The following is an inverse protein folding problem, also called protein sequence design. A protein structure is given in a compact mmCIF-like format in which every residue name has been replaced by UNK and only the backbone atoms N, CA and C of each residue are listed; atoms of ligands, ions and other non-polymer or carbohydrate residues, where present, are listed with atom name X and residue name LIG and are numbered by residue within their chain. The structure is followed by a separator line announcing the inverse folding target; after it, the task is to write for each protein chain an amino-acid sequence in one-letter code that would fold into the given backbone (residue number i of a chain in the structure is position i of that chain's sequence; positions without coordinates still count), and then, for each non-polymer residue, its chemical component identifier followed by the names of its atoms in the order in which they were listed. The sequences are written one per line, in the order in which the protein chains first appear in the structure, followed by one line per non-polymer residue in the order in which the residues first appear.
data_IF_064101485246
#
_entry.id   IF_064101485246
#
_cell.length_a   1.000
_cell.length_b   1.000
_cell.length_c   1.000
_cell.angle_alpha   90.00
_cell.angle_beta   90.00
_cell.angle_gamma   90.00
#
_symmetry.space_group_name_H-M   'P 1'
#
loop_
_entity.id
_entity.type
_entity.pdbx_description
1 polymer ?
#
# COMPACT_ATOMS: atom_id res chain seq x y z
N UNK A 1 24.46 -16.03 -7.63
CA UNK A 1 22.97 -15.15 -8.53
C UNK A 1 22.37 -16.53 -9.13
N UNK A 2 21.10 -16.39 -9.01
CA UNK A 2 20.40 -17.90 -9.53
C UNK A 2 19.76 -17.47 -11.16
N UNK A 3 19.85 -17.77 -12.46
CA UNK A 3 19.10 -17.61 -13.58
C UNK A 3 18.08 -17.57 -13.37
N UNK A 4 17.37 -18.99 -12.63
CA UNK A 4 16.31 -20.01 -13.06
C UNK A 4 16.21 -20.51 -11.60
N UNK A 5 15.87 -20.36 -10.27
CA UNK A 5 15.91 -20.75 -9.20
C UNK A 5 14.64 -21.98 -9.26
N UNK A 6 14.84 -22.71 -8.67
CA UNK A 6 13.77 -24.10 -8.55
C UNK A 6 13.10 -23.75 -7.86
N UNK A 7 11.63 -23.58 -6.99
CA UNK A 7 10.83 -22.94 -6.21
C UNK A 7 9.46 -22.85 -6.46
N UNK A 8 9.24 -22.21 -5.38
CA UNK A 8 7.55 -21.90 -5.40
C UNK A 8 6.03 -22.43 -5.44
N UNK A 9 6.81 -23.50 -5.36
CA UNK A 9 5.55 -24.32 -5.32
C UNK A 9 5.14 -24.87 -3.80
N UNK A 10 4.04 -25.47 -3.05
CA UNK A 10 3.51 -26.18 -2.04
C UNK A 10 3.69 -25.06 -1.20
N UNK A 11 3.80 -25.49 0.31
CA UNK A 11 3.29 -24.06 1.74
C UNK A 11 4.81 -23.30 1.43
N UNK A 12 5.09 -22.39 0.67
CA UNK A 12 6.02 -21.46 0.89
C UNK A 12 5.80 -20.46 0.20
N UNK A 13 7.03 -19.53 0.37
CA UNK A 13 6.51 -18.40 -0.94
C UNK A 13 6.76 -18.61 -1.99
N UNK A 14 6.29 -18.07 -3.21
CA UNK A 14 6.00 -17.83 -4.61
C UNK A 14 6.39 -16.70 -5.05
N UNK A 15 6.81 -16.18 -6.12
CA UNK A 15 7.07 -14.91 -6.83
C UNK A 15 6.26 -14.13 -6.52
N UNK A 16 6.42 -12.45 -6.85
CA UNK A 16 5.82 -11.52 -5.74
C UNK A 16 5.37 -10.55 -7.65
N UNK A 17 3.97 -10.35 -7.63
CA UNK A 17 2.81 -10.26 -8.68
C UNK A 17 3.37 -8.70 -8.75
N UNK A 18 3.77 -7.78 -9.30
CA UNK A 18 4.14 -6.42 -9.36
C UNK A 18 4.13 -5.92 -10.19
N UNK A 19 4.29 -4.45 -10.23
CA UNK A 19 3.80 -3.12 -10.92
C UNK A 19 5.55 -2.65 -11.63
N UNK A 20 4.95 -1.53 -12.41
CA UNK A 20 6.14 -0.76 -13.41
C UNK A 20 7.25 0.28 -12.49
N UNK A 21 6.72 0.50 -10.92
CA UNK A 21 7.67 1.26 -10.46
C UNK A 21 8.36 2.17 -11.34
N UNK A 22 9.28 3.29 -11.17
CA UNK A 22 10.21 3.93 -11.76
C UNK A 22 10.49 3.50 -13.28
N UNK A 23 10.69 2.75 -13.52
CA UNK A 23 11.12 1.48 -14.89
C UNK A 23 10.00 2.50 -15.77
N UNK A 24 8.78 2.45 -15.80
CA UNK A 24 7.63 2.64 -16.68
C UNK A 24 6.58 3.91 -16.48
N UNK A 25 6.30 3.71 -14.80
CA UNK A 25 4.89 4.26 -14.22
C UNK A 25 5.28 6.05 -14.45
N UNK A 26 4.56 7.24 -14.72
CA UNK A 26 4.67 7.86 -14.06
C UNK A 26 3.77 8.33 -13.00
N UNK A 27 3.12 7.96 -12.37
CA UNK A 27 2.23 7.97 -11.15
C UNK A 27 3.09 7.38 -9.78
N UNK A 28 4.20 6.67 -10.15
CA UNK A 28 4.54 5.81 -8.97
C UNK A 28 5.19 6.95 -7.21
N UNK A 29 4.91 5.82 -6.26
CA UNK A 29 5.52 6.60 -5.34
C UNK A 29 6.50 5.59 -4.50
N UNK A 30 6.83 4.70 -5.23
CA UNK A 30 7.89 3.70 -5.40
C UNK A 30 8.49 3.36 -6.07
N UNK A 31 9.67 2.60 -6.51
CA UNK A 31 10.16 1.32 -7.26
C UNK A 31 9.20 -0.07 -6.39
N UNK A 32 9.19 -1.03 -7.99
CA UNK A 32 8.45 -2.21 -8.22
C UNK A 32 9.66 -2.97 -8.00
N UNK A 33 10.60 -3.03 -9.54
CA UNK A 33 11.55 -4.15 -9.57
C UNK A 33 12.24 -4.18 -7.94
N UNK A 34 12.83 -2.91 -8.09
CA UNK A 34 13.88 -3.18 -6.75
C UNK A 34 13.58 -3.31 -5.19
N UNK A 35 12.21 -3.08 -4.60
CA UNK A 35 11.49 -3.54 -3.82
C UNK A 35 10.95 -4.89 -3.49
N UNK A 36 10.78 -5.87 -4.71
CA UNK A 36 10.54 -6.89 -5.59
C UNK A 36 12.17 -8.01 -4.65
N UNK A 37 13.28 -6.88 -5.44
CA UNK A 37 14.11 -7.73 -5.70
C UNK A 37 14.70 -7.75 -4.48
N UNK A 38 15.13 -6.54 -3.41
CA UNK A 38 15.46 -6.99 -1.85
C UNK A 38 14.61 -7.83 -1.22
N UNK A 39 13.01 -7.75 -1.51
CA UNK A 39 12.26 -8.59 -0.64
C UNK A 39 12.63 -10.75 -0.92
N UNK A 40 12.66 -10.66 -2.33
CA UNK A 40 12.82 -12.08 -2.75
C UNK A 40 14.16 -12.41 -1.89
N UNK A 41 15.10 -11.51 -2.06
CA UNK A 41 16.48 -11.78 -1.54
C UNK A 41 16.27 -12.41 0.07
N UNK A 42 15.29 -11.52 0.65
CA UNK A 42 15.78 -11.74 1.95
C UNK A 42 14.60 -13.04 2.38
N UNK A 43 13.88 -13.34 1.68
CA UNK A 43 12.79 -14.25 1.62
C UNK A 43 13.36 -15.96 0.67
N UNK A 44 14.34 -15.88 0.45
CA UNK A 44 14.83 -16.76 -0.99
C UNK A 44 15.05 -18.52 -0.31
N UNK A 45 15.08 -18.79 1.07
CA UNK A 45 15.09 -20.08 1.54
C UNK A 45 13.46 -20.11 1.72
N UNK A 46 12.36 -19.52 1.84
CA UNK A 46 11.01 -19.34 1.96
C UNK A 46 10.35 -19.68 0.49
N UNK A 47 10.87 -19.61 -0.72
CA UNK A 47 10.83 -19.65 -2.22
C UNK A 47 11.03 -21.56 -2.64
N UNK A 48 12.39 -21.51 -2.02
CA UNK A 48 12.86 -23.01 -2.36
C UNK A 48 12.28 -24.14 -1.36
N UNK A 49 12.01 -23.90 -0.63
CA UNK A 49 11.54 -25.00 0.68
C UNK A 49 9.51 -24.57 0.75
N UNK A 50 9.09 -25.68 1.19
CA UNK A 50 7.87 -25.88 2.03
C UNK A 50 7.51 -25.73 2.92
N UNK A 51 8.82 -24.61 4.05
CA UNK A 51 8.08 -25.27 5.70
C UNK A 51 7.08 -24.07 5.62
N UNK A 52 6.25 -23.49 5.05
CA UNK A 52 5.17 -22.51 5.61
C UNK A 52 3.50 -22.93 6.45
N UNK A 53 3.05 -22.40 6.86
CA UNK A 53 1.86 -23.17 7.43
C UNK A 53 1.00 -23.32 6.37
N UNK A 54 1.17 -22.37 5.23
CA UNK A 54 0.45 -22.03 4.11
C UNK A 54 1.42 -21.44 2.73
N UNK A 55 0.58 -21.84 2.01
CA UNK A 55 0.86 -20.85 0.95
C UNK A 55 0.77 -19.40 0.95
N UNK A 56 1.72 -18.84 1.17
CA UNK A 56 2.08 -17.12 1.12
C UNK A 56 1.98 -16.76 -0.01
N UNK A 57 1.42 -15.54 -0.16
CA UNK A 57 1.41 -14.77 -1.12
C UNK A 57 2.05 -13.12 -0.64
N UNK A 58 2.80 -13.20 -1.62
CA UNK A 58 3.14 -11.13 -1.38
C UNK A 58 2.91 -10.72 -2.83
N UNK A 59 2.32 -9.50 -2.68
CA UNK A 59 2.24 -8.40 -4.07
C UNK A 59 2.92 -7.12 -3.52
N UNK A 60 3.31 -6.36 -4.99
CA UNK A 60 3.60 -4.82 -4.60
C UNK A 60 2.83 -4.57 -6.03
N UNK A 61 2.47 -2.74 -5.75
CA UNK A 61 2.08 -1.98 -5.87
C UNK A 61 2.61 -0.59 -5.99
N UNK A 62 3.66 0.04 -6.96
CA UNK A 62 4.30 1.52 -6.47
C UNK A 62 3.10 2.66 -6.67
N UNK A 63 1.88 2.49 -6.25
CA UNK A 63 0.68 3.39 -5.99
C UNK A 63 -0.42 2.57 -5.85
N UNK A 64 -1.11 3.59 -5.06
CA UNK A 64 -2.66 3.03 -5.04
C UNK A 64 -3.65 2.82 -5.83
N UNK A 65 -3.39 2.96 -7.22
CA UNK A 65 -4.08 2.39 -8.11
C UNK A 65 -4.24 0.84 -7.91
N UNK A 66 -3.25 -0.06 -7.55
CA UNK A 66 -2.60 -0.86 -6.79
C UNK A 66 -3.44 -2.12 -7.98
N UNK A 67 -2.77 -1.93 -8.75
CA UNK A 67 -2.58 -2.75 -10.29
C UNK A 67 -2.05 -4.27 -10.21
N UNK A 68 -2.41 -4.72 -9.75
CA UNK A 68 -2.93 -6.12 -9.62
C UNK A 68 -3.14 -6.99 -8.09
N UNK A 69 -2.91 -7.65 -7.49
CA UNK A 69 -2.76 -8.58 -6.21
C UNK A 69 -3.09 -7.42 -4.72
N UNK A 70 -2.42 -6.10 -4.78
CA UNK A 70 -2.29 -5.89 -3.06
C UNK A 70 -3.50 -5.71 -2.26
N UNK A 71 -4.37 -5.65 -2.95
CA UNK A 71 -5.49 -5.26 -2.00
C UNK A 71 -6.13 -6.76 -1.54
N UNK A 72 -5.58 -8.12 -2.23
CA UNK A 72 -6.06 -9.64 -1.62
C UNK A 72 -4.60 -10.59 -1.25
N UNK A 73 -3.39 -10.50 -1.06
CA UNK A 73 -2.67 -10.29 -0.89
C UNK A 73 -2.10 -10.93 0.63
N UNK A 74 -1.49 -11.80 1.23
CA UNK A 74 -1.31 -12.40 2.46
C UNK A 74 -0.47 -11.30 3.34
N UNK A 75 0.88 -10.40 2.58
CA UNK A 75 1.31 -9.38 2.68
C UNK A 75 1.13 -8.88 1.15
N UNK A 76 1.30 -7.07 1.61
CA UNK A 76 1.15 -5.96 0.44
C UNK A 76 2.28 -4.94 0.65
N UNK A 77 2.84 -5.02 -0.66
CA UNK A 77 3.65 -3.48 -0.08
C UNK A 77 2.85 -2.65 -1.11
N UNK A 78 2.97 -1.21 -0.54
CA UNK A 78 2.17 -0.29 -1.15
C UNK A 78 2.63 0.86 -1.54
N UNK A 79 3.29 1.56 -2.38
CA UNK A 79 3.72 3.08 -2.85
C UNK A 79 2.88 4.26 -2.44
N UNK A 80 3.12 4.93 -1.73
CA UNK A 80 1.97 5.74 -0.56
C UNK A 80 2.83 7.49 -0.29
N UNK A 81 1.78 8.41 -1.17
CA UNK A 81 2.06 9.99 -1.37
C UNK A 81 1.90 10.38 0.46
N UNK A 82 2.81 11.59 0.87
CA UNK A 82 2.87 11.91 1.98
C UNK A 82 2.47 13.63 2.25
N UNK A 83 2.13 14.12 0.40
CA UNK A 83 2.17 15.86 0.09
C UNK A 83 0.93 16.00 -0.67
N UNK A 84 0.17 17.08 -0.53
CA UNK A 84 -0.82 17.21 -1.49
C UNK A 84 -0.10 17.73 -2.53
N UNK A 85 -0.99 17.71 -3.78
CA UNK A 85 -0.15 17.67 -5.39
C UNK A 85 0.35 19.32 -5.36
N UNK A 86 1.35 19.40 -5.78
CA UNK A 86 1.41 20.90 -6.58
C UNK A 86 0.66 21.10 -7.42
N UNK A 87 0.37 22.75 -7.76
CA UNK A 87 -0.67 23.46 -9.28
C UNK A 87 -0.04 23.80 -9.64
N UNK A 88 0.21 23.53 -11.11
CA UNK A 88 0.69 24.54 -12.00
C UNK A 88 -0.39 24.93 -13.13
N UNK A 89 -0.65 26.15 -12.40
CA UNK A 89 -1.55 27.43 -12.24
C UNK A 89 -1.65 27.71 -14.17
N UNK A 90 -0.34 27.90 -14.48
CA UNK A 90 -0.18 28.15 -15.69
C UNK A 90 -0.62 27.78 -16.72
N UNK A 91 -0.52 26.39 -16.70
CA UNK A 91 -0.83 25.12 -17.80
C UNK A 91 -1.95 24.34 -17.61
N UNK A 92 -2.81 24.59 -16.16
CA UNK A 92 -4.11 23.67 -16.21
C UNK A 92 -5.11 23.69 -16.42
N UNK A 93 -5.53 24.89 -17.05
CA UNK A 93 -6.50 24.88 -17.84
C UNK A 93 -6.51 24.71 -19.43
N UNK A 94 -5.29 24.86 -19.83
CA UNK A 94 -4.60 24.09 -20.86
C UNK A 94 -4.49 22.90 -21.12
N UNK A 95 -4.01 22.15 -20.07
CA UNK A 95 -4.14 20.64 -20.34
C UNK A 95 -4.82 20.14 -19.49
N UNK A 96 -5.96 20.38 -18.93
CA UNK A 96 -6.36 19.59 -18.03
C UNK A 96 -7.94 19.94 -17.96
N UNK A 97 -8.82 18.68 -17.87
CA UNK A 97 -10.27 19.12 -18.16
C UNK A 97 -10.70 19.16 -16.67
N UNK A 98 -10.80 20.65 -16.00
CA UNK A 98 -11.17 20.72 -14.96
C UNK A 98 -12.20 19.77 -13.88
N UNK A 99 -13.06 20.10 -14.35
CA UNK A 99 -13.98 19.33 -13.87
C UNK A 99 -14.07 16.84 -13.92
N UNK A 100 -13.24 17.05 -14.89
CA UNK A 100 -12.30 15.93 -14.59
C UNK A 100 -11.70 15.28 -13.18
N UNK A 101 -10.38 17.28 -12.67
CA UNK A 101 -9.73 16.62 -12.20
C UNK A 101 -10.56 16.94 -10.34
N UNK A 102 -11.52 17.55 -10.40
CA UNK A 102 -12.51 17.21 -9.23
C UNK A 102 -12.95 16.38 -8.98
N UNK A 103 -13.69 15.82 -10.10
CA UNK A 103 -14.91 14.61 -9.92
C UNK A 103 -13.82 13.27 -9.43
N UNK A 104 -12.21 13.84 -9.73
CA UNK A 104 -11.61 12.10 -9.68
C UNK A 104 -11.13 12.30 -7.73
N UNK A 105 -11.32 13.44 -6.54
CA UNK A 105 -10.58 13.47 -5.39
C UNK A 105 -12.53 12.54 -4.46
N UNK A 106 -11.76 11.85 -4.40
CA UNK A 106 -12.72 10.87 -3.51
C UNK A 106 -13.18 11.62 -1.67
N UNK A 107 -12.25 12.12 -1.26
CA UNK A 107 -12.64 13.07 -0.29
C UNK A 107 -12.99 14.63 -0.57
N UNK A 108 -13.11 15.10 -1.91
CA UNK A 108 -13.79 16.28 -2.34
C UNK A 108 -12.88 17.44 -1.58
N UNK A 109 -11.48 17.42 -1.81
CA UNK A 109 -10.79 18.72 -1.26
C UNK A 109 -10.46 19.15 -2.23
N UNK A 110 -11.09 19.18 -3.99
CA UNK A 110 -10.26 19.65 -4.92
C UNK A 110 -11.84 20.70 -5.40
N UNK A 111 -11.58 22.04 -5.49
CA UNK A 111 -12.62 22.84 -5.62
C UNK A 111 -12.27 23.82 -7.15
N UNK A 112 -13.37 24.70 -8.01
CA UNK A 112 -12.81 25.37 -9.05
C UNK A 112 -12.17 26.60 -8.41
N UNK A 113 -11.47 27.49 -8.98
CA UNK A 113 -10.57 28.86 -8.23
C UNK A 113 -10.26 29.51 -9.60
N UNK A 114 -9.93 30.90 -9.54
CA UNK A 114 -9.40 31.68 -10.31
C UNK A 114 -8.48 32.17 -9.45
N UNK A 115 -6.98 31.99 -10.81
CA UNK A 115 -5.73 32.65 -10.01
C UNK A 115 -5.11 33.57 -11.01
N UNK A 116 -4.54 34.73 -10.24
CA UNK A 116 -3.69 35.67 -10.83
C UNK A 116 -2.29 35.16 -11.37
N UNK A 117 -2.09 35.41 -12.22
CA UNK A 117 -0.31 34.83 -13.20
C UNK A 117 -0.34 36.14 -12.20
N UNK A 118 1.85 35.36 -12.19
CA UNK A 118 2.69 37.24 -12.80
C UNK A 118 2.35 38.20 -13.74
N UNK A 119 2.06 37.30 -14.83
CA UNK A 119 1.91 38.34 -15.77
C UNK A 119 0.67 39.07 -15.56
N UNK A 120 -0.05 39.26 -14.78
CA UNK A 120 -1.40 39.78 -14.23
C UNK A 120 -2.63 38.78 -15.56
N UNK A 121 -2.29 38.13 -15.73
CA UNK A 121 -3.72 36.81 -16.78
C UNK A 121 -4.18 36.14 -15.46
N UNK A 122 -5.37 36.80 -15.60
CA UNK A 122 -6.39 35.67 -14.06
C UNK A 122 -6.81 34.47 -15.62
N UNK A 123 -6.62 32.86 -14.46
CA UNK A 123 -6.36 31.97 -15.35
C UNK A 123 -7.83 30.94 -14.87
N UNK A 124 -8.36 30.21 -15.31
CA UNK A 124 -8.90 28.72 -14.45
C UNK A 124 -8.39 28.07 -14.16
N UNK A 125 -8.31 27.43 -12.47
CA UNK A 125 -7.50 26.54 -11.90
C UNK A 125 -8.44 25.99 -11.22
N UNK A 126 -7.71 25.00 -9.81
CA UNK A 126 -8.42 24.78 -8.92
C UNK A 126 -7.46 25.43 -7.55
N UNK A 127 -8.78 25.22 -6.23
CA UNK A 127 -7.81 24.95 -5.18
C UNK A 127 -7.93 23.97 -4.75
N UNK A 128 -6.55 23.35 -3.94
CA UNK A 128 -6.68 22.26 -2.64
C UNK A 128 -6.98 22.37 -1.33
N UNK A 129 -7.94 21.55 -0.58
CA UNK A 129 -8.53 22.05 0.38
C UNK A 129 -6.73 20.96 1.06
N UNK A 130 -5.70 21.36 1.66
CA UNK A 130 -4.67 19.89 2.57
C UNK A 130 -5.20 19.45 3.35
N UNK A 131 -5.98 19.41 4.23
CA UNK A 131 -6.55 19.20 5.63
C UNK A 131 -7.14 18.20 5.39
N UNK A 132 -8.06 17.97 3.80
CA UNK A 132 -8.83 16.67 3.09
C UNK A 132 -8.22 15.75 2.41
N UNK A 133 -7.17 16.45 2.10
CA UNK A 133 -5.98 16.03 1.10
C UNK A 133 -5.36 14.78 1.48
N UNK A 134 -5.99 13.77 1.14
CA UNK A 134 -4.94 12.29 1.24
C UNK A 134 -3.88 11.66 0.56
N UNK A 135 -3.33 12.62 -0.12
CA UNK A 135 -2.20 12.64 -1.22
C UNK A 135 -2.46 11.40 -2.16
N UNK A 136 -4.03 10.85 -2.66
CA UNK A 136 -4.32 9.81 -3.51
C UNK A 136 -3.21 9.93 -4.81
N UNK A 137 -3.18 10.83 -5.29
CA UNK A 137 -2.38 10.87 -6.70
C UNK A 137 -3.53 10.81 -7.68
N UNK A 138 -5.23 10.83 -7.44
CA UNK A 138 -6.29 10.30 -8.84
C UNK A 138 -6.07 11.63 -9.25
N UNK A 139 -5.88 12.63 -9.09
CA UNK A 139 -6.35 13.96 -9.78
C UNK A 139 -4.75 14.23 -10.57
N UNK A 140 -3.92 13.94 -10.26
CA UNK A 140 -2.85 13.88 -11.27
C UNK A 140 -2.78 12.38 -11.99
N UNK A 141 -3.66 11.61 -12.01
CA UNK A 141 -3.75 10.51 -13.43
C UNK A 141 -4.99 11.31 -14.17
N UNK A 142 -5.67 12.10 -14.06
CA UNK A 142 -6.37 13.32 -14.57
C UNK A 142 -6.12 14.51 -14.88
N UNK A 143 -5.07 14.91 -14.23
CA UNK A 143 -4.21 16.18 -14.77
C UNK A 143 -2.45 16.51 -14.42
N UNK A 144 -2.10 16.37 -15.58
CA UNK A 144 -0.69 16.15 -15.82
C UNK A 144 -0.03 17.97 -14.74
N UNK A 145 -1.04 18.38 -14.58
CA UNK A 145 -0.68 19.96 -13.83
C UNK A 145 -0.81 20.10 -12.42
N UNK A 146 -0.98 18.36 -12.09
CA UNK A 146 -1.34 18.17 -10.29
C UNK A 146 -0.86 17.25 -9.96
N UNK A 147 1.58 17.50 -10.08
CA UNK A 147 2.20 16.26 -10.05
C UNK A 147 2.42 16.00 -8.80
N UNK A 148 2.74 15.27 -7.65
CA UNK A 148 2.78 15.05 -5.97
C UNK A 148 3.67 14.11 -5.92
N UNK A 149 4.27 13.60 -6.35
CA UNK A 149 6.09 12.75 -6.25
C UNK A 149 6.82 13.60 -5.10
N UNK A 150 7.17 13.07 -4.61
CA UNK A 150 8.02 13.48 -3.50
C UNK A 150 9.16 12.85 -3.06
N UNK A 151 10.16 13.17 -2.66
CA UNK A 151 11.61 12.14 -2.54
C UNK A 151 11.18 11.63 -0.94
N UNK A 152 11.09 12.96 -0.11
CA UNK A 152 10.75 12.57 1.10
C UNK A 152 9.05 12.32 2.26
N UNK A 153 8.26 12.61 1.35
CA UNK A 153 7.23 12.74 1.34
C UNK A 153 6.71 11.23 1.19
N UNK A 154 7.30 10.44 -0.39
CA UNK A 154 6.79 9.32 -0.72
C UNK A 154 7.77 7.92 0.04
N UNK A 155 6.75 6.75 0.14
CA UNK A 155 7.33 5.80 0.94
C UNK A 155 6.31 4.71 0.45
N UNK A 156 6.15 3.76 1.36
CA UNK A 156 6.08 2.11 1.27
C UNK A 156 4.88 1.80 2.60
N UNK A 157 3.51 1.75 2.30
CA UNK A 157 2.39 1.23 3.10
C UNK A 157 2.73 -0.12 3.54
N UNK A 158 2.44 -1.49 4.64
CA UNK A 158 2.59 -2.52 4.14
C UNK A 158 0.96 -3.03 4.62
N UNK A 159 0.50 -3.67 3.89
CA UNK A 159 -0.85 -4.68 4.20
C UNK A 159 -0.82 -6.17 4.60
N UNK A 160 -1.51 -6.48 5.20
CA UNK A 160 -1.43 -7.87 5.01
C UNK A 160 -3.30 -9.00 5.87
N UNK A 161 -2.91 -9.72 5.18
CA UNK A 161 -4.52 -10.55 5.37
C UNK A 161 -4.95 -11.22 4.45
N UNK A 162 -4.86 -10.30 3.31
CA UNK A 162 -5.10 -11.23 2.22
C UNK A 162 -5.72 -12.66 1.78
N UNK A 163 -6.92 -12.82 0.95
CA UNK A 163 -6.89 -13.59 0.01
C UNK A 163 -7.80 -13.84 -0.69
N UNK A 164 -7.62 -14.31 -2.05
CA UNK A 164 -8.89 -15.25 -3.20
C UNK A 164 -9.28 -15.94 -2.88
N UNK A 165 -8.63 -17.30 -2.56
CA UNK A 165 -9.01 -18.37 -2.41
C UNK A 165 -10.30 -18.86 -1.42
N UNK A 166 -11.12 -19.48 -1.83
CA UNK A 166 -12.15 -20.14 -0.93
C UNK A 166 -12.39 -21.38 0.29
N UNK A 167 -10.77 -21.43 0.59
CA UNK A 167 -10.51 -22.74 0.87
C UNK A 167 -11.04 -22.33 2.21
N UNK A 168 -11.79 -22.85 3.15
CA UNK A 168 -12.27 -22.83 4.56
C UNK A 168 -12.89 -21.48 5.04
N UNK A 169 -12.16 -20.02 4.81
CA UNK A 169 -12.76 -18.66 4.98
C UNK A 169 -13.35 -17.94 3.52
N UNK A 170 -13.57 -17.07 3.86
CA UNK A 170 -14.09 -16.72 2.26
C UNK A 170 -12.84 -15.72 2.01
N UNK A 171 -13.15 -15.25 0.52
CA UNK A 171 -11.77 -13.97 -0.18
C UNK A 171 -12.06 -12.97 1.46
N UNK A 172 -11.21 -12.14 1.27
CA UNK A 172 -10.31 -11.05 2.32
C UNK A 172 -9.81 -9.70 1.77
N UNK A 173 -9.92 -8.66 2.23
CA UNK A 173 -8.84 -7.66 1.86
C UNK A 173 -8.27 -7.89 2.27
N UNK A 174 -7.01 -7.15 2.05
CA UNK A 174 -5.72 -7.03 2.92
C UNK A 174 -6.03 -5.69 3.80
N UNK A 175 -5.22 -5.42 5.10
CA UNK A 175 -5.80 -4.61 6.34
C UNK A 175 -4.46 -3.77 6.19
N UNK A 176 -4.66 -2.54 6.17
CA UNK A 176 -3.30 -1.85 6.73
C UNK A 176 -2.77 -2.25 7.93
N UNK A 177 -1.08 -2.60 7.78
CA UNK A 177 -0.62 -3.15 9.48
C UNK A 177 0.73 -2.01 9.47
N UNK A 178 1.18 -0.98 8.61
CA UNK A 178 2.46 -0.25 8.74
C UNK A 178 1.97 1.07 8.03
N UNK A 179 1.51 1.69 8.21
CA UNK A 179 1.13 3.28 7.99
C UNK A 179 2.51 3.76 7.04
N UNK A 180 3.40 4.08 7.59
CA UNK A 180 4.76 4.53 6.25
C UNK A 180 6.17 3.80 6.80
N UNK A 181 7.32 3.44 5.46
CA UNK A 181 8.17 3.09 5.62
C UNK A 181 8.73 3.95 4.69
N UNK A 182 10.32 4.56 5.20
CA UNK A 182 10.73 5.57 3.54
C UNK A 182 11.31 4.61 2.61
N UNK A 183 11.14 5.47 1.55
CA UNK A 183 12.22 4.81 0.17
C UNK A 183 13.52 4.98 0.49
N UNK A 184 14.23 3.47 1.08
CA UNK A 184 16.00 3.50 1.14
C UNK A 184 15.94 2.86 0.09
N UNK A 185 16.65 3.68 -1.41
CA UNK A 185 17.05 2.79 -2.20
C UNK A 185 18.22 2.50 -1.97
N UNK A 186 19.10 1.50 -2.42
CA UNK A 186 18.15 0.81 -3.56
C UNK A 186 17.69 -0.97 -2.64
N UNK A 187 17.61 -0.82 -1.51
CA UNK A 187 17.50 -1.93 -0.88
C UNK A 187 16.19 -2.23 0.48
N UNK A 188 16.05 -1.11 0.37
CA UNK A 188 14.58 -0.97 1.44
C UNK A 188 14.44 -1.90 2.71
N UNK A 189 15.99 -1.64 3.49
CA UNK A 189 16.26 -2.63 4.58
C UNK A 189 15.38 -2.62 5.52
N UNK A 190 14.52 -1.15 5.71
CA UNK A 190 13.38 -1.24 6.61
C UNK A 190 12.22 -2.02 6.01
N UNK A 191 12.05 -1.94 5.00
CA UNK A 191 10.99 -2.72 4.60
C UNK A 191 10.86 -4.33 4.69
N UNK A 192 12.30 -4.79 4.36
CA UNK A 192 12.51 -6.12 4.01
C UNK A 192 12.55 -7.16 5.25
N UNK A 193 13.55 -6.11 6.36
CA UNK A 193 13.38 -6.28 7.88
C UNK A 193 11.56 -6.81 8.35
N UNK A 194 10.96 -5.63 8.19
CA UNK A 194 9.63 -5.88 8.73
C UNK A 194 8.47 -6.87 7.69
N UNK A 195 9.00 -7.10 6.90
CA UNK A 195 8.12 -8.24 5.99
C UNK A 195 8.90 -9.73 6.44
N UNK A 196 10.17 -9.73 6.44
CA UNK A 196 10.80 -11.12 7.41
C UNK A 196 10.44 -11.27 9.05
N UNK A 197 10.70 -10.16 9.46
CA UNK A 197 9.80 -10.45 10.71
C UNK A 197 8.44 -10.89 11.31
N UNK A 198 7.68 -10.49 9.81
CA UNK A 198 6.08 -11.47 10.04
C UNK A 198 5.81 -12.22 9.67
N UNK A 199 6.32 -12.68 8.25
CA UNK A 199 6.86 -14.31 7.31
C UNK A 199 7.18 -15.11 9.13
N UNK A 200 8.25 -14.97 9.84
CA UNK A 200 9.02 -15.59 10.69
C UNK A 200 7.44 -15.70 11.90
N UNK A 201 7.02 -14.71 12.27
CA UNK A 201 6.12 -14.53 13.49
C UNK A 201 4.99 -15.82 12.96
N UNK A 202 5.04 -15.22 11.48
CA UNK A 202 3.42 -16.41 11.13
C UNK A 202 3.82 -17.99 11.13
N UNK A 203 5.03 -18.18 10.42
CA UNK A 203 5.19 -19.46 10.12
C UNK A 203 5.61 -19.83 11.90
N UNK A 204 6.10 -19.16 12.88
CA UNK A 204 6.38 -19.88 13.94
C UNK A 204 4.98 -19.90 15.12
N UNK A 205 3.70 -19.25 14.43
CA UNK A 205 2.75 -19.66 15.49
C UNK A 205 1.14 -19.68 14.53
N UNK A 206 1.28 -19.51 13.60
CA UNK A 206 0.22 -20.63 13.08
C UNK A 206 0.04 -21.66 12.59
N UNK A 207 -0.94 -22.22 12.51
CA UNK A 207 -1.42 -23.46 12.56
C UNK A 207 -1.55 -23.80 11.16
N UNK A 208 -1.13 -25.59 11.00
CA UNK A 208 -1.17 -25.75 9.42
C UNK A 208 -2.62 -25.60 8.68
N UNK A 209 -2.41 -24.89 7.71
CA UNK A 209 -3.37 -24.74 6.50
C UNK A 209 -3.89 -23.26 6.95
N UNK A 210 -3.57 -22.68 8.09
CA UNK A 210 -4.27 -20.75 7.80
C UNK A 210 -3.47 -20.12 7.17
N UNK A 211 -4.29 -19.59 6.50
CA UNK A 211 -3.49 -18.31 5.77
C UNK A 211 -2.56 -16.75 6.68
N UNK A 212 -2.30 -16.12 5.86
CA UNK A 212 -2.17 -15.33 7.47
C UNK A 212 -2.75 -13.95 8.06
N UNK A 213 -4.29 -14.26 6.88
CA UNK A 213 -5.57 -13.61 7.34
C UNK A 213 -6.24 -14.58 8.56
N UNK A 214 -6.24 -15.47 8.45
CA UNK A 214 -7.00 -16.83 8.96
C UNK A 214 -6.17 -16.72 10.63
N UNK A 215 -5.12 -16.75 10.12
CA UNK A 215 -4.13 -16.54 11.99
C UNK A 215 -4.38 -15.62 12.44
N UNK A 216 -4.17 -14.04 11.43
CA UNK A 216 -4.29 -12.60 12.41
C UNK A 216 -5.37 -12.37 12.85
N UNK A 217 -7.10 -13.52 12.58
CA UNK A 217 -8.03 -12.96 12.86
C UNK A 217 -8.56 -14.25 13.88
N UNK A 218 -7.67 -15.37 14.08
CA UNK A 218 -7.86 -16.38 14.99
C UNK A 218 -7.44 -15.62 16.12
N UNK A 219 -6.24 -15.11 16.51
CA UNK A 219 -5.01 -14.92 17.63
C UNK A 219 -5.56 -13.38 17.63
N UNK A 220 -6.69 -12.33 16.81
CA UNK A 220 -7.07 -10.92 17.20
C UNK A 220 -5.89 -9.92 16.96
N UNK A 221 -6.42 -9.04 16.32
CA UNK A 221 -5.30 -8.13 15.46
C UNK A 221 -3.93 -7.31 16.81
N UNK A 222 -4.65 -7.42 17.68
CA UNK A 222 -3.77 -7.56 19.47
C UNK A 222 -2.94 -7.87 19.62
N UNK A 223 -2.88 -9.33 19.61
CA UNK A 223 -1.93 -9.97 19.65
C UNK A 223 -1.04 -10.12 18.14
N UNK A 224 -1.77 -9.86 17.14
CA UNK A 224 -1.06 -9.39 16.18
C UNK A 224 0.08 -8.85 16.18
N UNK A 225 -0.14 -7.49 16.47
CA UNK A 225 0.81 -6.10 16.82
C UNK A 225 1.58 -6.62 18.00
N UNK A 226 1.62 -7.40 18.90
CA UNK A 226 2.12 -7.91 20.21
C UNK A 226 3.38 -8.90 19.54
N UNK A 227 2.89 -9.59 18.71
CA UNK A 227 3.65 -10.81 18.47
C UNK A 227 4.83 -10.11 17.18
N UNK A 228 3.85 -9.46 16.46
CA UNK A 228 4.79 -9.05 15.49
C UNK A 228 6.26 -7.83 15.62
N UNK A 229 5.60 -6.82 16.82
CA UNK A 229 6.23 -6.06 17.82
C UNK A 229 6.06 -5.14 17.00
N UNK A 230 5.37 -4.75 16.10
CA UNK A 230 5.28 -3.82 15.22
C UNK A 230 4.07 -2.83 15.72
N UNK A 231 4.68 -1.43 15.82
CA UNK A 231 3.73 -0.26 16.13
C UNK A 231 2.38 0.08 15.59
N UNK A 232 1.29 -0.25 16.41
CA UNK A 232 0.16 0.24 16.43
C UNK A 232 -0.16 1.89 16.02
N UNK A 233 -0.73 2.50 15.19
CA UNK A 233 -0.62 4.11 15.12
C UNK A 233 -2.01 4.12 14.64
N UNK A 234 -2.48 5.61 15.42
CA UNK A 234 -3.81 5.82 14.59
C UNK A 234 -4.59 5.87 12.73
N UNK A 235 -3.40 6.16 12.21
CA UNK A 235 -3.43 6.03 10.75
C UNK A 235 -4.22 4.50 10.08
N UNK A 236 -4.21 3.72 11.35
CA UNK A 236 -4.16 2.17 10.90
C UNK A 236 -5.68 2.03 10.62
N UNK A 237 -6.46 2.87 11.92
CA UNK A 237 -7.87 3.03 12.01
C UNK A 237 -8.60 3.75 10.13
N UNK A 238 -9.44 2.79 10.18
CA UNK A 238 -10.39 3.68 9.03
C UNK A 238 -10.68 4.49 9.45
N UNK A 239 -10.90 5.99 8.39
CA UNK A 239 -11.97 6.69 8.36
C UNK A 239 -12.29 7.48 6.84
N UNK A 240 -12.52 6.20 6.22
CA UNK A 240 -13.51 6.35 4.81
C UNK A 240 -14.78 6.20 4.85
N UNK A 241 -15.32 7.40 4.93
CA UNK A 241 -17.16 7.66 5.11
C UNK A 241 -17.59 6.32 5.54
N UNK A 242 -18.39 6.43 5.88
CA UNK A 242 -19.58 5.42 6.57
C UNK A 242 -19.26 4.04 6.73
N UNK A 243 -18.50 3.26 5.70
CA UNK A 243 -17.85 2.31 5.82
C UNK A 243 -17.23 1.63 6.84
N UNK A 244 -16.35 2.92 7.09
CA UNK A 244 -15.21 3.02 8.59
C UNK A 244 -15.36 2.54 9.79
N UNK A 245 -17.09 2.97 9.99
CA UNK A 245 -17.74 2.34 11.30
C UNK A 245 -17.60 1.29 11.64
N UNK A 246 -17.85 -0.03 10.77
CA UNK A 246 -18.07 -1.13 10.74
C UNK A 246 -16.70 -2.15 10.70
N UNK A 247 -15.04 -0.78 10.63
CA UNK A 247 -14.01 -1.88 10.81
C UNK A 247 -13.79 -1.46 12.40
N UNK A 248 -14.54 -0.64 13.49
CA UNK A 248 -14.36 -0.34 14.94
C UNK A 248 -14.43 -1.43 15.47
N UNK A 249 -14.27 -1.51 16.56
CA UNK A 249 -14.81 -3.13 17.82
C UNK A 249 -16.04 -2.58 18.10
N UNK A 250 -17.19 -2.99 17.94
CA UNK A 250 -18.10 -3.13 19.11
C UNK A 250 -18.31 -4.03 19.41
N UNK A 251 -17.88 -4.34 20.46
CA UNK A 251 -18.13 -5.83 21.20
C UNK A 251 -16.98 -5.44 22.31
N UNK A 252 -17.49 -6.08 23.98
CA UNK A 252 -16.21 -5.73 24.95
C UNK A 252 -15.28 -6.96 24.93
N UNK A 253 -15.22 -7.78 23.81
CA UNK A 253 -14.57 -8.94 23.92
C UNK A 253 -12.77 -8.33 22.99
N UNK A 254 -12.19 -8.38 24.30
CA UNK A 254 -10.45 -7.93 23.38
C UNK A 254 -9.78 -8.87 24.43
N UNK A 255 -8.02 -8.78 24.05
CA UNK A 255 -7.06 -8.86 24.95
C UNK A 255 -6.34 -8.31 25.30
N UNK A 256 -6.12 -8.10 26.60
CA UNK A 256 -4.70 -7.23 27.31
C UNK A 256 -3.38 -7.75 26.50
N UNK A 257 -2.85 -6.85 26.36
CA UNK A 257 -1.11 -7.11 25.85
C UNK A 257 -0.42 -5.76 26.48
#
# INVERSE_FOLDING_TARGET
CYKFPIGGTGAGITNIVHTQGWIHCHTPATDASGTVKATLDVLFDDFINMKLPAKLRISMACCLNMCGAVHCSDIAILGYHRKPPMIDHEYIDKLCEIPLAIAACPTGAIKPAKVELEDGTTVKSVAVNEERCMFCGNCYTMCPSMPLADTEGDGIVLLAGGKISNRITAPKFSKVVVAFIPNETPRWPTLTKTIKKMVDTYAADARKYERFGDWAERIGWEKFFEKTGLEFTHHLIDDFRDPAYYTWRQTTQFKFT
#
